data_IF_257955078104
#
_entry.id   IF_257955078104
#
_cell.length_a   1.000
_cell.length_b   1.000
_cell.length_c   1.000
_cell.angle_alpha   90.00
_cell.angle_beta   90.00
_cell.angle_gamma   90.00
#
_symmetry.space_group_name_H-M   'P 1'
#
loop_
_entity.id
_entity.type
_entity.pdbx_description
1 polymer ?
#
# COMPACT_ATOMS: atom_id res chain seq x y z
N UNK A 1 -34.25 10.02 0.21
CA UNK A 1 -33.17 9.72 -0.56
C UNK A 1 -33.70 7.99 -1.51
N UNK A 2 -33.51 8.04 -2.77
CA UNK A 2 -34.32 6.56 -3.38
C UNK A 2 -33.44 5.57 -3.11
N UNK A 3 -34.11 3.96 -2.77
CA UNK A 3 -33.13 2.93 -3.03
C UNK A 3 -32.16 3.39 -3.79
N UNK A 4 -32.96 3.27 -5.35
CA UNK A 4 -32.02 3.43 -6.63
C UNK A 4 -30.90 4.47 -6.36
N UNK A 5 -30.89 5.63 -5.63
CA UNK A 5 -29.48 6.37 -5.91
C UNK A 5 -28.49 6.10 -4.91
N UNK A 6 -29.00 5.12 -4.11
CA UNK A 6 -27.95 4.22 -3.34
C UNK A 6 -26.95 3.53 -3.60
N UNK A 7 -27.75 2.53 -4.16
CA UNK A 7 -27.04 1.34 -4.81
C UNK A 7 -25.76 1.68 -6.23
N UNK A 8 -25.73 2.62 -6.63
CA UNK A 8 -24.81 3.43 -7.67
C UNK A 8 -23.89 3.89 -6.81
N UNK A 9 -24.31 4.15 -5.48
CA UNK A 9 -23.17 5.08 -4.59
C UNK A 9 -21.92 4.45 -4.46
N UNK A 10 -22.82 2.78 -3.61
CA UNK A 10 -21.89 2.08 -2.86
C UNK A 10 -20.33 1.77 -3.54
N UNK A 11 -20.72 1.28 -4.96
CA UNK A 11 -19.50 0.73 -5.60
C UNK A 11 -18.12 2.19 -5.91
N UNK A 12 -18.73 2.94 -5.89
CA UNK A 12 -17.92 4.49 -5.67
C UNK A 12 -17.17 4.51 -4.48
N UNK A 13 -17.83 4.89 -3.42
CA UNK A 13 -17.33 4.92 -2.13
C UNK A 13 -16.11 3.87 -1.84
N UNK A 14 -16.23 2.77 -2.06
CA UNK A 14 -15.19 1.70 -2.00
C UNK A 14 -14.20 1.89 -2.62
N UNK A 15 -14.26 2.18 -4.30
CA UNK A 15 -13.30 2.73 -5.17
C UNK A 15 -12.62 4.03 -4.34
N UNK A 16 -13.06 5.13 -3.58
CA UNK A 16 -12.25 6.22 -3.17
C UNK A 16 -11.78 5.77 -1.64
N UNK A 17 -12.18 5.05 -1.18
CA UNK A 17 -11.67 4.22 0.47
C UNK A 17 -10.08 3.29 -0.49
N UNK A 18 -10.09 2.37 -1.41
CA UNK A 18 -8.56 2.09 -1.87
C UNK A 18 -8.08 3.02 -2.47
N UNK A 19 -8.29 4.04 -3.29
CA UNK A 19 -7.68 5.09 -3.47
C UNK A 19 -6.96 5.90 -2.18
N UNK A 20 -7.37 6.15 -1.11
CA UNK A 20 -6.76 6.59 0.09
C UNK A 20 -5.74 5.73 0.63
N UNK A 21 -6.31 3.92 0.68
CA UNK A 21 -5.26 3.30 1.07
C UNK A 21 -4.07 3.03 0.15
N UNK A 22 -4.10 3.29 -1.37
CA UNK A 22 -2.81 3.38 -2.25
C UNK A 22 -2.03 4.68 -2.41
N UNK A 23 -2.83 5.59 -2.04
CA UNK A 23 -2.12 6.85 -1.54
C UNK A 23 -1.41 6.95 -0.45
N UNK A 24 -1.97 5.81 0.63
CA UNK A 24 -0.88 6.15 2.08
C UNK A 24 0.25 5.22 1.54
N UNK A 25 0.21 4.13 0.87
CA UNK A 25 1.57 3.34 0.27
C UNK A 25 2.46 4.06 -0.48
N UNK A 26 2.23 4.84 -0.94
CA UNK A 26 3.13 6.11 -1.62
C UNK A 26 3.28 7.30 -1.10
N UNK A 27 2.87 7.84 -0.28
CA UNK A 27 3.89 8.50 0.56
C UNK A 27 4.25 7.97 1.97
N UNK A 28 4.08 6.66 1.95
CA UNK A 28 5.16 5.61 3.23
C UNK A 28 6.44 6.24 2.61
N UNK A 29 7.10 6.12 1.59
CA UNK A 29 8.34 6.01 1.11
C UNK A 29 8.89 7.63 1.39
N UNK A 30 8.26 8.48 1.60
CA UNK A 30 8.81 10.03 1.79
C UNK A 30 9.30 10.43 2.96
N UNK A 31 8.58 8.96 4.06
CA UNK A 31 8.50 9.40 5.63
C UNK A 31 9.42 8.59 6.38
N UNK A 32 10.04 8.34 7.37
CA UNK A 32 10.88 7.75 7.99
C UNK A 32 10.17 6.33 8.13
N UNK A 33 11.12 5.07 7.80
CA UNK A 33 10.89 3.87 8.06
C UNK A 33 11.93 3.12 9.33
N UNK A 34 12.96 3.70 9.13
CA UNK A 34 13.63 2.46 10.27
C UNK A 34 14.20 4.00 10.76
N UNK A 35 14.62 4.09 11.78
CA UNK A 35 15.53 4.60 12.78
C UNK A 35 16.91 3.69 13.45
N UNK A 36 17.94 3.37 13.05
CA UNK A 36 19.25 2.77 13.25
C UNK A 36 20.31 3.40 13.30
N UNK A 37 21.16 2.92 14.86
CA UNK A 37 22.36 3.53 15.05
C UNK A 37 22.00 5.31 15.18
N UNK A 38 21.20 5.43 15.86
CA UNK A 38 21.03 7.11 15.87
C UNK A 38 20.36 8.08 14.46
N UNK A 39 20.30 6.90 13.39
CA UNK A 39 20.16 7.66 12.22
C UNK A 39 19.04 7.56 11.58
N UNK A 40 17.93 8.71 11.32
CA UNK A 40 16.64 8.22 10.85
C UNK A 40 16.77 8.30 9.19
N UNK A 41 16.09 7.10 8.57
CA UNK A 41 15.88 6.42 7.21
C UNK A 41 14.49 6.50 6.68
N UNK A 42 14.22 7.39 5.79
CA UNK A 42 13.50 7.37 4.58
C UNK A 42 13.06 6.59 4.00
N UNK A 43 11.98 6.27 3.36
CA UNK A 43 11.85 4.71 2.41
C UNK A 43 12.75 5.06 1.55
N UNK A 44 12.66 6.55 0.34
CA UNK A 44 14.10 7.05 -0.50
C UNK A 44 15.52 6.80 0.08
N UNK A 45 16.00 7.29 1.66
CA UNK A 45 17.12 6.85 2.14
C UNK A 45 17.62 5.50 1.97
N UNK A 46 16.75 4.89 2.08
CA UNK A 46 17.56 3.13 2.16
C UNK A 46 17.99 3.04 0.66
N UNK A 47 17.90 3.34 -0.37
CA UNK A 47 18.16 3.12 -1.40
C UNK A 47 19.63 3.72 -1.87
N UNK A 48 20.37 4.72 -1.10
CA UNK A 48 21.11 4.49 -0.85
C UNK A 48 22.49 3.91 0.09
N UNK A 49 20.96 2.64 1.18
CA UNK A 49 22.18 2.60 2.19
C UNK A 49 22.90 0.96 1.29
N UNK A 50 23.84 0.32 1.72
CA UNK A 50 24.44 -0.66 1.28
C UNK A 50 23.80 -1.99 1.90
N UNK A 51 23.26 -2.99 0.67
CA UNK A 51 21.98 -3.74 1.29
C UNK A 51 21.86 -4.11 -0.20
N UNK A 52 21.21 -5.10 0.16
CA UNK A 52 20.32 -6.27 -1.26
C UNK A 52 18.98 -6.14 -1.50
N UNK A 53 18.07 -6.91 -1.84
CA UNK A 53 16.95 -6.28 -2.49
C UNK A 53 15.82 -5.68 -1.18
N UNK A 54 16.34 -5.99 0.04
CA UNK A 54 15.11 -5.71 0.95
C UNK A 54 15.33 -3.98 0.80
N UNK A 55 16.26 -2.98 0.76
CA UNK A 55 16.33 -2.03 0.47
C UNK A 55 15.47 -1.07 -0.30
N UNK A 56 15.17 -2.07 -1.44
CA UNK A 56 14.16 -1.66 -2.25
C UNK A 56 12.43 -1.78 -1.74
N UNK A 57 12.05 -2.38 -0.67
CA UNK A 57 11.04 -2.77 -0.36
C UNK A 57 10.14 -1.09 -0.22
N UNK A 58 10.30 -0.40 0.11
CA UNK A 58 9.34 0.90 0.69
C UNK A 58 9.23 1.12 -1.12
N UNK A 59 10.50 1.67 -2.02
CA UNK A 59 9.82 1.77 -3.65
C UNK A 59 9.01 0.80 -4.14
N UNK A 60 8.96 -0.73 -3.89
CA UNK A 60 8.42 -1.56 -4.40
C UNK A 60 7.32 -1.38 -3.82
N UNK A 61 6.97 -1.09 -2.78
CA UNK A 61 5.35 -0.69 -1.80
C UNK A 61 5.15 0.48 -2.44
N UNK A 62 5.45 1.84 -3.32
CA UNK A 62 5.31 3.06 -3.69
C UNK A 62 4.34 2.44 -4.87
N UNK A 63 5.56 2.31 -5.43
CA UNK A 63 4.89 1.10 -6.86
C UNK A 63 3.93 0.33 -6.73
N UNK A 64 3.04 -0.56 -6.04
CA UNK A 64 2.45 -1.00 -6.01
C UNK A 64 1.49 -0.04 -5.36
N UNK A 65 1.21 0.57 -4.89
CA UNK A 65 0.24 2.15 -4.00
C UNK A 65 -0.13 2.71 -5.88
N UNK A 66 0.88 3.03 -6.63
CA UNK A 66 1.17 3.77 -7.84
C UNK A 66 -0.31 2.93 -8.63
N UNK A 67 0.37 1.85 -8.83
CA UNK A 67 -0.38 0.72 -9.76
C UNK A 67 -2.33 0.09 -9.04
N UNK A 68 -2.35 0.47 -7.91
CA UNK A 68 -3.31 0.03 -6.59
C UNK A 68 -4.14 1.33 -7.07
N UNK A 69 -3.59 2.38 -7.27
CA UNK A 69 -4.44 3.65 -7.66
C UNK A 69 -5.35 3.70 -8.92
N UNK A 70 -4.31 3.60 -9.54
CA UNK A 70 -4.38 3.32 -11.00
C UNK A 70 -6.15 2.17 -11.26
N UNK A 71 -5.68 1.27 -10.67
CA UNK A 71 -7.01 0.23 -11.10
C UNK A 71 -7.84 0.34 -10.13
N UNK A 72 -7.92 0.97 -9.01
CA UNK A 72 -9.45 1.50 -7.92
C UNK A 72 -9.93 2.51 -8.96
N UNK A 73 -9.17 3.80 -9.91
CA UNK A 73 -9.65 4.63 -10.59
C UNK A 73 -10.41 3.90 -11.96
N UNK A 74 -9.67 3.21 -12.50
CA UNK A 74 -10.24 2.51 -13.81
C UNK A 74 -11.76 1.44 -13.13
N UNK A 75 -11.67 0.58 -12.30
CA UNK A 75 -12.62 0.37 -11.60
C UNK A 75 -14.05 1.18 -11.28
N UNK A 76 -13.53 2.39 -10.77
CA UNK A 76 -14.88 3.19 -10.65
C UNK A 76 -15.41 3.60 -12.23
N UNK A 77 -14.83 3.85 -13.42
CA UNK A 77 -14.98 4.18 -14.44
C UNK A 77 -16.52 3.67 -14.89
N UNK A 78 -16.55 2.29 -14.76
CA UNK A 78 -17.51 1.21 -15.19
C UNK A 78 -16.98 0.67 -16.80
N UNK A 79 -15.65 1.23 -16.94
CA UNK A 79 -15.15 0.76 -18.15
C UNK A 79 -14.18 -0.64 -18.05
N UNK A 80 -13.87 -1.28 -16.56
CA UNK A 80 -13.16 -2.14 -16.62
C UNK A 80 -13.53 -3.43 -15.80
N UNK A 81 -13.45 -4.27 -15.78
CA UNK A 81 -14.07 -5.78 -15.32
C UNK A 81 -13.92 -5.43 -13.87
N UNK A 82 -14.74 -4.42 -12.98
CA UNK A 82 -14.76 -4.62 -11.94
C UNK A 82 -14.03 -5.77 -10.47
N UNK A 83 -14.68 -6.60 -11.05
CA UNK A 83 -14.12 -7.74 -10.66
C UNK A 83 -12.55 -8.41 -10.32
N UNK A 84 -11.82 -8.14 -12.14
CA UNK A 84 -10.95 -8.30 -12.30
C UNK A 84 -9.77 -7.31 -11.46
N UNK A 85 -10.27 -6.18 -11.53
CA UNK A 85 -9.76 -4.99 -11.65
C UNK A 85 -9.47 -5.17 -9.59
N UNK A 86 -10.68 -5.42 -8.98
CA UNK A 86 -10.50 -5.45 -7.24
C UNK A 86 -9.47 -6.48 -6.47
N UNK A 87 -9.71 -7.68 -7.85
CA UNK A 87 -8.72 -8.94 -7.52
C UNK A 87 -7.24 -8.92 -7.86
N UNK A 88 -7.05 -7.87 -8.91
CA UNK A 88 -5.52 -7.72 -8.55
C UNK A 88 -4.92 -6.29 -7.91
N UNK A 89 -5.82 -5.40 -7.64
CA UNK A 89 -5.28 -4.18 -6.44
C UNK A 89 -5.27 -5.03 -4.58
N UNK A 90 -6.39 -6.19 -4.51
CA UNK A 90 -6.35 -7.45 -3.56
C UNK A 90 -4.71 -7.89 -3.61
N UNK A 91 -4.57 -8.11 -4.81
CA UNK A 91 -2.95 -9.47 -4.88
C UNK A 91 -1.89 -8.22 -4.53
N UNK A 92 -2.16 -6.96 -4.90
CA UNK A 92 -0.84 -5.75 -4.70
C UNK A 92 -1.00 -5.75 -3.11
N UNK A 93 -2.29 -5.32 -2.54
CA UNK A 93 -2.18 -5.15 -0.92
C UNK A 93 -1.48 -5.98 -0.08
N UNK A 94 -2.13 -7.61 -0.49
CA UNK A 94 -1.35 -8.79 0.13
C UNK A 94 0.34 -8.90 -0.17
N UNK A 95 0.91 -8.50 -1.06
CA UNK A 95 2.10 -8.26 -1.28
C UNK A 95 2.80 -7.39 -0.64
N UNK A 96 2.39 -5.92 -0.57
CA UNK A 96 2.87 -4.90 0.17
C UNK A 96 2.70 -5.20 1.51
N UNK A 97 1.61 -5.96 1.96
CA UNK A 97 2.06 -6.57 3.05
C UNK A 97 3.20 -7.69 3.66
N UNK A 98 3.28 -8.68 2.68
CA UNK A 98 4.45 -9.40 2.93
C UNK A 98 5.71 -9.12 2.63
N UNK A 99 5.86 -8.00 2.02
CA UNK A 99 7.32 -6.90 1.57
C UNK A 99 6.92 -6.23 3.03
N UNK A 100 6.30 -5.66 4.12
CA UNK A 100 6.43 -4.91 4.89
C UNK A 100 6.88 -5.74 5.95
N UNK A 101 6.78 -7.56 6.08
CA UNK A 101 6.94 -8.51 7.24
C UNK A 101 8.22 -8.34 6.72
N UNK A 102 9.04 -8.85 4.85
CA UNK A 102 10.07 -9.11 4.84
C UNK A 102 11.27 -7.96 5.64
N UNK A 103 10.72 -6.71 5.07
CA UNK A 103 11.36 -5.38 5.81
C UNK A 103 11.69 -5.81 7.24
N UNK A 104 10.47 -5.54 7.82
CA UNK A 104 10.67 -6.04 9.53
C UNK A 104 11.56 -6.95 9.99
N UNK A 105 11.48 -8.22 9.23
CA UNK A 105 12.84 -9.04 9.86
C UNK A 105 14.00 -8.83 9.49
N UNK A 106 14.21 -7.96 8.29
CA UNK A 106 15.64 -7.22 7.90
C UNK A 106 15.85 -6.17 8.55
N UNK A 107 15.18 -5.19 9.04
CA UNK A 107 15.89 -4.44 9.62
C UNK A 107 16.45 -4.85 11.08
N UNK A 108 15.42 -5.74 11.45
CA UNK A 108 16.19 -6.22 13.08
C UNK A 108 17.17 -6.81 13.34
N UNK A 109 17.47 -7.61 11.95
CA UNK A 109 18.72 -8.39 11.38
C UNK A 109 19.78 -6.98 11.74
N UNK A 110 19.43 -5.83 10.63
CA UNK A 110 20.70 -5.07 9.88
C UNK A 110 21.41 -4.06 10.88
N UNK A 111 19.72 -3.21 11.74
CA UNK A 111 20.12 -2.10 12.74
C UNK A 111 20.28 -2.58 14.38
N UNK A 112 21.15 -1.86 14.77
CA UNK A 112 21.51 -1.51 15.88
C UNK A 112 20.22 -0.38 16.16
N UNK A 113 19.24 -1.00 17.60
CA UNK A 113 19.42 -0.15 18.50
C UNK A 113 18.33 0.10 17.59
N UNK A 114 17.12 -0.46 16.76
CA UNK A 114 16.48 -0.42 16.16
C UNK A 114 14.81 0.33 16.39
N UNK A 115 14.51 1.37 15.90
CA UNK A 115 13.14 1.88 16.02
C UNK A 115 12.24 1.75 14.77
N UNK A 116 11.09 1.47 14.72
CA UNK A 116 10.36 1.54 13.29
C UNK A 116 9.23 2.98 13.09
N UNK A 117 9.44 3.58 12.17
CA UNK A 117 9.08 4.80 11.42
C UNK A 117 7.41 4.82 11.46
N UNK A 118 7.05 5.81 11.08
CA UNK A 118 5.80 6.35 10.74
C UNK A 118 5.50 5.41 9.28
N UNK A 119 6.75 5.82 8.67
CA UNK A 119 6.60 4.94 6.95
C UNK A 119 6.27 3.13 7.13
N UNK A 120 6.95 2.68 8.04
CA UNK A 120 6.80 1.09 8.06
C UNK A 120 4.97 0.91 8.40
N UNK A 121 4.51 1.72 8.97
CA UNK A 121 3.48 1.31 9.60
C UNK A 121 2.52 1.95 8.59
N UNK A 122 2.41 2.66 7.73
CA UNK A 122 1.42 3.57 6.60
C UNK A 122 1.79 2.45 5.55
N UNK A 123 2.74 1.84 5.35
CA UNK A 123 2.81 0.62 4.44
C UNK A 123 1.79 -0.42 4.91
N UNK A 124 1.90 -0.78 5.66
CA UNK A 124 1.32 -2.28 6.76
C UNK A 124 -0.36 -1.17 6.03
N UNK A 125 -0.71 -0.23 6.45
CA UNK A 125 -2.02 0.12 6.91
C UNK A 125 -2.36 -0.22 5.39
N UNK A 126 -1.64 0.85 4.37
CA UNK A 126 -1.98 0.90 3.13
C UNK A 126 -1.98 -0.56 2.23
N UNK A 127 -1.32 -1.95 2.40
CA UNK A 127 -1.72 -3.01 1.85
C UNK A 127 -2.87 -3.35 2.90
N UNK A 128 -3.42 -3.50 3.92
CA UNK A 128 -4.15 -3.91 4.31
C UNK A 128 -5.40 -3.31 3.84
N UNK A 129 -5.58 -1.83 3.87
CA UNK A 129 -6.98 -1.12 3.36
C UNK A 129 -6.82 -1.58 1.66
N UNK A 130 -5.84 -2.00 0.99
CA UNK A 130 -5.90 -2.45 -0.58
C UNK A 130 -6.34 -3.68 -0.75
N UNK A 131 -6.11 -4.39 0.21
CA UNK A 131 -6.36 -5.30 0.31
C UNK A 131 -8.09 -5.68 0.78
N UNK A 132 -8.55 -5.10 1.32
CA UNK A 132 -9.79 -5.78 1.97
C UNK A 132 -10.54 -5.05 0.81
N UNK A 133 -10.40 -3.58 0.32
CA UNK A 133 -11.45 -2.96 -0.42
C UNK A 133 -11.67 -3.48 -2.08
N UNK A 134 -9.76 -3.81 -2.38
CA UNK A 134 -9.77 -4.96 -3.53
C UNK A 134 -10.33 -5.90 -3.74
N UNK A 135 -10.76 -6.93 -2.92
CA UNK A 135 -12.15 -7.73 -2.48
C UNK A 135 -13.28 -7.42 -2.35
N UNK A 136 -13.60 -6.37 -1.49
CA UNK A 136 -15.01 -6.02 -1.52
C UNK A 136 -15.40 -5.49 -3.31
N UNK A 137 -14.08 -4.75 -3.53
CA UNK A 137 -14.59 -3.99 -5.39
C UNK A 137 -14.82 -5.33 -5.91
N UNK A 138 -13.98 -6.19 -5.82
CA UNK A 138 -14.28 -7.71 -6.96
C UNK A 138 -15.28 -8.42 -6.60
N UNK A 139 -16.11 -8.05 -5.67
CA UNK A 139 -17.42 -8.90 -5.36
C UNK A 139 -18.58 -8.36 -5.91
N UNK A 140 -18.34 -6.84 -6.17
CA UNK A 140 -19.58 -5.87 -6.45
C UNK A 140 -20.15 -5.83 -7.92
#
# INVERSE_FOLDING_TARGET
MDSASMSKNTPYIWGIIGIIGALIGIVAIAVNWFTGNGTDYTGIDLIDYDGDFQIYIPVIIAVLGVLSLILFAVGMTGNGSRKNVGYISAIFGIIAIILAVVSYMWAGDEFADLSYGVGFYLAVISGVITFIFGIIQSRL
#
